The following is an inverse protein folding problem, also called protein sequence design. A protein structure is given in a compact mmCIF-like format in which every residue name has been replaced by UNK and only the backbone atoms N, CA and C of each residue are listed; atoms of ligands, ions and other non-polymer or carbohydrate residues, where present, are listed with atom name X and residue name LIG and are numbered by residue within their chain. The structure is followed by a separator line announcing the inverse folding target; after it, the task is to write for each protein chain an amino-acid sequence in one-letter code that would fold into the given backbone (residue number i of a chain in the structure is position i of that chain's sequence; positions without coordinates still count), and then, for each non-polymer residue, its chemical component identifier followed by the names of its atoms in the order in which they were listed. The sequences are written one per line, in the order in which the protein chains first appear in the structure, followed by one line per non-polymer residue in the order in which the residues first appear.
data_IF_125279586821
#
_entry.id   IF_125279586821
#
_cell.length_a   1.000
_cell.length_b   1.000
_cell.length_c   1.000
_cell.angle_alpha   90.00
_cell.angle_beta   90.00
_cell.angle_gamma   90.00
#
_symmetry.space_group_name_H-M   'P 1'
#
loop_
_entity.id
_entity.type
_entity.pdbx_description
1 polymer ?
#
# COMPACT_ATOMS: atom_id res chain seq x y z
N UNK A 1 -0.71 -14.63 21.49
CA UNK A 1 -1.70 -14.22 20.09
C UNK A 1 -0.76 -13.97 19.28
N UNK A 2 -1.33 -15.02 17.61
CA UNK A 2 -0.50 -15.09 16.65
C UNK A 2 -0.96 -13.91 15.59
N UNK A 3 -0.64 -13.25 14.83
CA UNK A 3 -1.53 -12.38 14.62
C UNK A 3 -0.85 -12.60 12.67
N UNK A 4 -1.27 -12.76 11.67
CA UNK A 4 -0.46 -12.53 10.37
C UNK A 4 -1.89 -11.58 9.75
N UNK A 5 -0.63 -11.00 9.00
CA UNK A 5 -1.26 -9.24 7.75
C UNK A 5 -0.14 -10.09 6.99
N UNK A 6 -0.79 -10.01 5.06
CA UNK A 6 -0.42 -10.20 4.06
C UNK A 6 -1.16 -9.12 3.02
N UNK A 7 -0.66 -8.74 2.63
CA UNK A 7 -1.16 -7.98 1.15
C UNK A 7 -1.30 -8.70 0.14
N UNK A 8 -0.44 -10.26 0.03
CA UNK A 8 -0.18 -10.85 -1.15
C UNK A 8 -1.56 -12.23 -1.26
N UNK A 9 -2.31 -12.34 -1.47
CA UNK A 9 -3.38 -13.00 -1.04
C UNK A 9 -2.90 -14.30 -2.11
N UNK A 10 -2.12 -14.67 -2.93
CA UNK A 10 -1.24 -15.72 -3.62
C UNK A 10 -0.59 -16.37 -3.22
N UNK A 11 0.16 -15.75 -2.09
CA UNK A 11 1.56 -16.76 -1.63
C UNK A 11 1.46 -16.70 -0.21
N UNK A 12 0.33 -17.24 0.32
CA UNK A 12 -0.36 -17.35 1.70
C UNK A 12 0.74 -18.87 2.49
N UNK A 13 0.94 -19.81 1.23
CA UNK A 13 1.70 -20.88 2.05
C UNK A 13 3.13 -20.82 1.22
N UNK A 14 4.25 -20.91 1.86
CA UNK A 14 5.27 -21.37 1.47
C UNK A 14 5.52 -22.56 0.66
N UNK A 15 5.45 -22.46 -1.00
CA UNK A 15 5.90 -23.66 -1.45
C UNK A 15 7.05 -24.45 -1.50
N UNK A 16 7.18 -25.28 -0.34
CA UNK A 16 8.41 -26.64 -0.15
C UNK A 16 9.07 -27.01 -1.36
N UNK A 17 9.98 -27.04 -1.28
CA UNK A 17 10.50 -27.74 -2.31
C UNK A 17 10.79 -29.22 -2.70
N UNK A 18 9.89 -29.60 -1.97
CA UNK A 18 10.10 -30.63 -1.83
C UNK A 18 8.93 -31.07 -2.64
N UNK A 19 7.46 -30.70 -2.69
CA UNK A 19 6.18 -30.64 -3.57
C UNK A 19 6.70 -31.00 -5.18
N UNK A 20 7.80 -30.12 -5.23
CA UNK A 20 8.57 -30.09 -6.68
C UNK A 20 8.68 -31.88 -7.21
N UNK A 21 9.84 -31.86 -6.56
CA UNK A 21 10.43 -33.80 -6.55
C UNK A 21 9.31 -34.81 -6.69
N UNK A 22 8.09 -34.72 -6.69
CA UNK A 22 6.90 -35.60 -6.80
C UNK A 22 6.30 -35.54 -8.59
N UNK A 23 6.82 -34.67 -8.70
CA UNK A 23 6.54 -34.72 -10.57
C UNK A 23 7.29 -35.72 -11.11
N UNK A 24 6.64 -36.89 -11.26
CA UNK A 24 6.98 -37.97 -11.89
C UNK A 24 5.79 -37.89 -13.24
N UNK A 25 6.44 -37.60 -14.91
CA UNK A 25 5.72 -37.86 -15.56
C UNK A 25 5.34 -39.13 -15.97
N UNK A 26 3.70 -39.04 -16.00
CA UNK A 26 3.57 -40.18 -16.26
C UNK A 26 3.22 -40.12 -17.64
N UNK A 27 3.15 -41.12 -18.62
CA UNK A 27 2.99 -41.33 -20.03
C UNK A 27 1.30 -40.65 -20.56
N UNK A 28 0.41 -41.08 -19.68
CA UNK A 28 -0.73 -40.33 -19.93
C UNK A 28 -1.22 -39.14 -19.37
N UNK A 29 -0.38 -37.81 -19.60
CA UNK A 29 -1.16 -36.42 -20.03
C UNK A 29 -1.98 -35.84 -19.12
N UNK A 30 -2.32 -36.61 -17.75
CA UNK A 30 -3.04 -35.75 -17.37
C UNK A 30 -2.45 -35.40 -15.43
N UNK A 31 -2.18 -33.92 -15.63
CA UNK A 31 -1.38 -33.89 -13.96
C UNK A 31 -2.99 -33.26 -13.42
N UNK A 32 -3.24 -33.24 -12.38
CA UNK A 32 -4.17 -32.05 -11.74
C UNK A 32 -3.35 -31.21 -10.66
N UNK A 33 -3.15 -29.95 -11.63
CA UNK A 33 -2.94 -28.73 -10.87
C UNK A 33 -3.78 -27.94 -10.36
N UNK A 34 -4.85 -28.73 -10.03
CA UNK A 34 -5.89 -28.13 -8.99
C UNK A 34 -5.97 -27.84 -7.46
N UNK A 35 -5.49 -28.91 -6.53
CA UNK A 35 -5.47 -29.19 -5.62
C UNK A 35 -5.12 -28.15 -4.64
N UNK A 36 -3.73 -27.58 -4.74
CA UNK A 36 -3.31 -26.59 -4.39
C UNK A 36 -3.57 -25.41 -4.24
N UNK A 37 -4.40 -25.06 -5.88
CA UNK A 37 -4.87 -23.85 -5.72
C UNK A 37 -6.43 -23.79 -4.23
N UNK A 38 -7.13 -24.32 -4.42
CA UNK A 38 -8.16 -24.70 -4.00
C UNK A 38 -8.05 -24.92 -2.64
N UNK A 39 -6.91 -25.44 -1.91
CA UNK A 39 -6.59 -25.30 -0.38
C UNK A 39 -5.97 -23.56 0.25
N UNK A 40 -5.58 -22.90 -0.99
CA UNK A 40 -4.60 -21.65 -0.47
C UNK A 40 -6.52 -20.39 -0.61
N UNK A 41 -7.26 -21.23 -1.52
CA UNK A 41 -8.96 -20.47 -1.78
C UNK A 41 -9.38 -20.23 0.16
N UNK A 42 -9.60 -21.72 0.23
CA UNK A 42 -10.04 -22.56 1.68
C UNK A 42 -9.17 -21.39 2.94
N UNK A 43 -7.93 -21.29 2.65
CA UNK A 43 -7.66 -20.21 4.01
C UNK A 43 -7.52 -19.16 4.13
N UNK A 44 -7.78 -18.29 2.91
CA UNK A 44 -7.89 -17.26 2.90
C UNK A 44 -9.60 -16.69 3.43
N UNK A 45 -10.43 -17.77 2.84
CA UNK A 45 -12.05 -17.40 3.33
C UNK A 45 -11.86 -17.57 4.63
N UNK A 46 -11.29 -18.23 5.99
CA UNK A 46 -11.49 -18.68 6.65
C UNK A 46 -10.74 -17.50 7.48
N UNK A 47 -10.10 -16.87 7.06
CA UNK A 47 -9.99 -15.31 7.88
C UNK A 47 -11.65 -14.00 7.68
N UNK A 48 -11.64 -14.14 9.15
CA UNK A 48 -13.01 -13.80 9.36
C UNK A 48 -13.35 -12.00 9.39
N UNK A 49 -11.89 -11.16 8.86
CA UNK A 49 -11.81 -10.09 8.88
C UNK A 49 -11.12 -9.55 7.58
N UNK A 50 -11.21 -8.41 7.21
CA UNK A 50 -10.76 -7.96 5.58
C UNK A 50 -10.50 -6.74 6.15
N UNK A 51 -9.29 -5.86 6.18
CA UNK A 51 -8.86 -4.70 5.96
C UNK A 51 -8.35 -4.05 4.23
N UNK A 52 -9.63 -2.99 4.29
CA UNK A 52 -9.74 -2.64 2.32
C UNK A 52 -8.77 -1.36 2.82
N UNK A 53 -7.93 -1.01 2.01
CA UNK A 53 -7.40 0.17 1.95
C UNK A 53 -7.99 1.12 0.59
N UNK A 54 -8.71 2.22 1.20
CA UNK A 54 -9.71 3.27 0.26
C UNK A 54 -8.69 4.29 -0.31
N UNK A 55 -8.76 4.36 -1.63
CA UNK A 55 -8.40 5.49 -2.43
C UNK A 55 -8.88 6.99 -1.10
N UNK A 56 -7.68 7.58 -1.10
CA UNK A 56 -7.98 9.17 -0.26
C UNK A 56 -8.68 10.11 -0.80
N UNK A 57 -10.14 10.62 -0.52
CA UNK A 57 -10.47 11.67 -0.81
C UNK A 57 -9.94 12.70 -0.76
N UNK A 58 -9.87 14.13 -1.87
CA UNK A 58 -9.21 14.92 -1.71
C UNK A 58 -8.87 15.56 -0.18
N UNK A 59 -9.77 16.03 0.47
CA UNK A 59 -9.73 16.87 1.59
C UNK A 59 -9.23 15.97 2.48
N UNK A 60 -9.00 14.50 2.77
CA UNK A 60 -8.38 13.86 3.44
C UNK A 60 -6.84 13.41 3.07
N UNK A 61 -6.45 14.28 1.97
CA UNK A 61 -5.04 14.07 1.18
C UNK A 61 -4.55 15.39 1.80
N UNK A 62 -5.57 16.83 1.06
CA UNK A 62 -5.24 18.15 2.06
C UNK A 62 -5.19 18.25 3.73
N UNK A 63 -5.56 17.09 4.26
CA UNK A 63 -5.28 17.16 5.75
C UNK A 63 -4.21 17.01 6.07
N UNK A 64 -3.44 15.46 5.67
CA UNK A 64 -2.53 14.71 5.55
C UNK A 64 -1.32 15.42 5.25
N UNK A 65 -1.46 16.23 4.10
CA UNK A 65 -0.17 17.31 4.01
C UNK A 65 -0.10 18.32 4.81
N UNK A 66 -1.22 18.85 5.40
CA UNK A 66 -1.41 19.93 6.27
C UNK A 66 -0.26 19.38 7.60
N UNK A 67 -0.91 18.36 8.41
CA UNK A 67 -0.13 17.73 8.93
C UNK A 67 1.07 17.54 8.92
N UNK A 68 1.84 17.07 8.06
CA UNK A 68 3.23 17.02 7.46
C UNK A 68 4.09 18.71 7.77
N UNK A 69 3.07 19.41 6.52
CA UNK A 69 3.61 20.90 7.06
C UNK A 69 3.51 21.20 8.57
N UNK A 70 2.73 21.28 9.23
CA UNK A 70 2.59 21.29 10.62
C UNK A 70 3.60 20.89 11.23
N UNK A 71 4.27 19.30 11.11
CA UNK A 71 4.88 18.59 11.87
C UNK A 71 6.85 19.26 11.35
N UNK A 72 6.87 19.98 10.03
CA UNK A 72 8.11 20.62 9.82
C UNK A 72 8.02 21.70 10.07
N UNK A 73 6.85 22.01 11.17
CA UNK A 73 7.28 23.60 11.72
C UNK A 73 6.66 24.61 10.31
N UNK A 74 6.04 24.46 9.30
CA UNK A 74 5.32 25.33 8.04
C UNK A 74 4.33 26.13 9.42
N UNK A 75 4.16 27.47 8.93
CA UNK A 75 3.25 28.48 9.65
C UNK A 75 1.41 27.88 9.23
N UNK A 76 1.12 28.01 9.60
CA UNK A 76 -0.47 27.86 9.43
C UNK A 76 -1.22 28.42 8.35
N UNK A 77 -0.42 30.07 8.15
CA UNK A 77 -0.87 31.12 6.37
C UNK A 77 -0.17 30.05 5.17
N UNK A 78 0.85 29.91 5.52
CA UNK A 78 1.71 28.93 4.24
C UNK A 78 1.42 27.51 4.63
N UNK A 79 0.54 26.88 5.35
CA UNK A 79 -0.20 25.92 5.10
C UNK A 79 -1.27 25.06 4.50
N UNK A 80 -2.28 26.45 4.39
CA UNK A 80 -3.28 26.89 3.25
C UNK A 80 -2.58 28.11 2.22
N UNK A 81 -1.87 28.35 2.19
CA UNK A 81 -1.18 28.54 1.02
C UNK A 81 -0.76 27.65 -0.10
N UNK A 82 0.13 26.53 0.69
CA UNK A 82 0.35 25.00 -0.02
C UNK A 82 -0.36 24.67 -0.68
N UNK A 83 -1.98 24.70 -0.66
CA UNK A 83 -3.08 24.04 -1.18
C UNK A 83 -3.11 23.49 -2.41
N UNK A 84 -3.41 24.21 -3.10
CA UNK A 84 -3.09 24.40 -4.64
C UNK A 84 -2.12 23.82 -5.02
N UNK A 85 -0.65 24.20 -4.34
CA UNK A 85 0.70 23.23 -5.42
C UNK A 85 0.47 21.69 -5.03
N UNK A 86 -0.21 20.97 -3.50
CA UNK A 86 0.05 20.08 -3.11
C UNK A 86 -0.72 19.37 -4.13
N UNK A 87 -2.37 19.47 -4.61
CA UNK A 87 -3.37 19.30 -5.46
C UNK A 87 -2.46 18.98 -6.90
N UNK A 88 -1.88 19.78 -7.70
CA UNK A 88 -0.80 20.02 -8.48
C UNK A 88 0.29 18.97 -8.52
N UNK A 89 1.25 18.25 -7.48
CA UNK A 89 1.44 17.31 -6.91
C UNK A 89 1.25 15.91 -7.22
N UNK A 90 0.12 15.90 -6.30
CA UNK A 90 -0.70 14.71 -6.62
C UNK A 90 -1.23 14.25 -8.08
N UNK A 91 -1.61 15.05 -9.13
CA UNK A 91 -2.06 15.11 -10.03
C UNK A 91 -0.88 14.35 -11.18
N UNK A 92 0.29 14.82 -10.45
CA UNK A 92 1.61 14.42 -11.79
C UNK A 92 2.22 13.47 -11.46
N UNK A 93 2.12 13.06 -9.91
CA UNK A 93 2.30 11.40 -9.33
C UNK A 93 1.44 10.82 -9.55
N UNK A 94 0.34 10.79 -10.24
CA UNK A 94 -1.20 10.35 -10.37
C UNK A 94 -1.88 9.39 -9.01
N UNK A 95 -1.64 10.17 -8.16
CA UNK A 95 -2.26 9.55 -7.06
C UNK A 95 -2.02 10.63 -5.81
N UNK A 96 -3.56 10.14 -4.69
CA UNK A 96 -3.11 10.71 -3.36
C UNK A 96 -3.17 9.79 -2.25
N UNK A 97 -2.25 9.89 -1.68
CA UNK A 97 -1.87 9.16 -0.77
C UNK A 97 -0.84 9.67 0.50
N UNK A 98 -0.91 8.84 1.20
CA UNK A 98 -0.05 9.76 2.12
C UNK A 98 1.42 9.70 2.18
N UNK A 99 1.95 8.58 1.20
CA UNK A 99 3.33 9.06 0.56
C UNK A 99 3.34 9.79 -0.32
N UNK A 100 2.69 10.12 -0.67
CA UNK A 100 2.65 11.43 -1.71
C UNK A 100 2.93 12.56 -1.15
N UNK A 101 1.80 13.08 0.11
CA UNK A 101 1.72 13.66 1.40
C UNK A 101 2.99 14.19 1.41
N UNK A 102 3.68 13.14 2.23
CA UNK A 102 4.50 13.55 2.82
C UNK A 102 5.87 13.92 2.23
N UNK A 103 5.97 13.63 0.55
CA UNK A 103 7.02 13.91 -0.46
C UNK A 103 6.74 15.47 -1.10
N UNK A 104 6.19 15.82 -0.92
CA UNK A 104 5.22 17.03 -1.37
C UNK A 104 5.34 18.07 0.05
N UNK A 105 5.32 17.45 1.02
CA UNK A 105 5.42 18.29 2.59
C UNK A 105 7.15 18.74 2.84
N UNK A 106 7.85 17.48 2.57
CA UNK A 106 9.26 17.55 2.91
C UNK A 106 9.56 18.46 1.76
N UNK A 107 9.27 18.58 0.78
CA UNK A 107 9.89 18.96 -0.60
C UNK A 107 9.76 20.85 -0.29
N UNK A 108 8.53 20.91 -0.16
CA UNK A 108 7.86 22.18 0.48
C UNK A 108 8.68 22.97 1.42
N UNK A 109 8.61 22.14 2.60
CA UNK A 109 9.16 22.87 3.91
C UNK A 109 10.96 23.26 3.69
N UNK A 110 11.47 22.12 2.93
CA UNK A 110 12.76 22.05 2.67
C UNK A 110 13.12 23.56 1.51
N UNK A 111 11.97 23.91 0.77
CA UNK A 111 12.50 25.53 0.19
C UNK A 111 12.16 26.61 0.81
N UNK A 112 11.49 26.38 1.81
CA UNK A 112 11.51 27.81 2.48
C UNK A 112 12.66 28.17 3.40
N UNK A 113 13.32 29.49 2.92
CA UNK A 113 13.77 29.78 3.84
C UNK A 113 13.77 30.54 5.22
N UNK A 114 14.33 29.37 6.38
CA UNK A 114 14.06 29.01 7.65
C UNK A 114 12.72 29.15 7.92
N UNK A 115 13.34 27.62 8.66
CA UNK A 115 13.15 26.74 9.72
C UNK A 115 14.39 26.60 10.73
N UNK A 116 13.80 26.83 11.60
CA UNK A 116 15.38 26.87 13.18
C UNK A 116 16.18 25.48 12.84
#
# INVERSE_FOLDING_TARGET
VLIYATSNRRHLLPEYMTENLTYTHTEEGEVHPGEVVEEKISLSERFGLWVSFYPFSQDEYLSIVAQWLSSFGVAPPAIEAARPASLVWALERGSRSGRVAYQFARDYAGQQPGTP
#
